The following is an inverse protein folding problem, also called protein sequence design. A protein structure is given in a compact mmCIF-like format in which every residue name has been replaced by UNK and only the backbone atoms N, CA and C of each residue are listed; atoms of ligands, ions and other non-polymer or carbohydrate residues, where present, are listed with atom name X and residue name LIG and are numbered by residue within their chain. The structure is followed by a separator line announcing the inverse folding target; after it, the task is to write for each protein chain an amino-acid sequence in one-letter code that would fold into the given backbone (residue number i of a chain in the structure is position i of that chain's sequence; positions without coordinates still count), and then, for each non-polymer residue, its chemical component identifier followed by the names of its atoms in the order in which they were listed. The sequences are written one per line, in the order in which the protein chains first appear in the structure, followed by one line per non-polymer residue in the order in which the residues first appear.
data_IF_818047178140
#
_entry.id   IF_818047178140
#
_cell.length_a   1.000
_cell.length_b   1.000
_cell.length_c   1.000
_cell.angle_alpha   90.00
_cell.angle_beta   90.00
_cell.angle_gamma   90.00
#
_symmetry.space_group_name_H-M   'P 1'
#
loop_
_entity.id
_entity.type
_entity.pdbx_description
1 polymer ?
#
# COMPACT_ATOMS: atom_id res chain seq x y z
N UNK A 1 -27.44 -6.45 5.89
CA UNK A 1 -26.91 -6.38 4.91
C UNK A 1 -25.17 -6.78 4.37
N UNK A 2 -25.14 -7.37 3.40
CA UNK A 2 -23.56 -7.45 2.88
C UNK A 2 -23.09 -6.22 3.30
N UNK A 3 -23.36 -4.85 2.98
CA UNK A 3 -22.84 -3.91 3.68
C UNK A 3 -22.05 -3.81 5.13
N UNK A 4 -23.12 -3.81 5.86
CA UNK A 4 -23.03 -3.92 6.95
C UNK A 4 -22.17 -5.13 7.21
N UNK A 5 -22.00 -6.25 6.95
CA UNK A 5 -21.12 -7.13 7.46
C UNK A 5 -19.76 -7.04 7.11
N UNK A 6 -19.30 -6.27 5.68
CA UNK A 6 -18.02 -5.67 5.27
C UNK A 6 -17.66 -4.55 6.41
N UNK A 7 -18.43 -3.46 6.41
CA UNK A 7 -18.38 -2.26 7.38
C UNK A 7 -17.67 -2.91 8.69
N UNK A 8 -18.67 -4.11 9.48
CA UNK A 8 -17.84 -4.57 10.89
C UNK A 8 -17.24 -5.12 10.66
N UNK A 9 -16.86 -5.77 9.47
CA UNK A 9 -15.15 -6.58 9.32
C UNK A 9 -13.79 -6.09 9.33
N UNK A 10 -14.13 -4.67 8.70
CA UNK A 10 -13.57 -3.94 8.48
C UNK A 10 -13.22 -2.90 9.70
N UNK A 11 -14.09 -2.33 10.25
CA UNK A 11 -13.97 -1.93 11.63
C UNK A 11 -13.02 -2.97 12.74
N UNK A 12 -13.36 -4.09 12.87
CA UNK A 12 -12.88 -4.91 13.82
C UNK A 12 -10.91 -5.32 13.63
N UNK A 13 -10.79 -5.64 11.66
CA UNK A 13 -9.42 -5.08 11.62
C UNK A 13 -8.41 -3.76 11.80
N UNK A 14 -9.30 -3.12 11.48
CA UNK A 14 -8.94 -1.40 12.08
C UNK A 14 -8.75 -1.44 13.72
N UNK A 15 -9.56 -2.02 14.24
CA UNK A 15 -9.65 -2.32 16.11
C UNK A 15 -8.36 -3.36 16.18
N UNK A 16 -8.12 -4.56 15.36
CA UNK A 16 -7.03 -5.57 16.30
C UNK A 16 -5.89 -4.75 15.62
N UNK A 17 -5.73 -4.16 14.50
CA UNK A 17 -4.18 -3.50 14.23
C UNK A 17 -4.06 -2.59 14.95
N UNK A 18 -4.94 -1.72 15.38
CA UNK A 18 -5.08 -0.65 16.15
C UNK A 18 -4.43 -0.58 17.70
N UNK A 19 -4.60 -2.04 18.32
CA UNK A 19 -4.41 -2.47 19.22
C UNK A 19 -3.16 -3.31 19.60
N UNK A 20 -2.71 -3.58 18.50
CA UNK A 20 -1.38 -4.64 18.13
C UNK A 20 -2.60 -5.76 18.69
N UNK A 21 -3.51 -6.37 18.53
CA UNK A 21 -3.99 -7.88 18.88
C UNK A 21 -3.62 -8.74 17.96
N UNK A 22 -3.05 -9.61 18.02
CA UNK A 22 -3.13 -10.78 17.06
C UNK A 22 -4.35 -10.98 16.60
N UNK A 23 -4.33 -11.66 15.09
CA UNK A 23 -5.75 -11.66 14.66
C UNK A 23 -5.37 -13.32 14.08
N UNK A 24 -6.64 -13.61 14.09
CA UNK A 24 -6.49 -15.32 13.43
C UNK A 24 -6.48 -15.82 12.44
N UNK A 25 -5.26 -16.40 11.52
CA UNK A 25 -5.25 -16.51 10.37
C UNK A 25 -6.58 -16.57 9.37
N UNK A 26 -7.62 -17.12 9.76
CA UNK A 26 -8.60 -17.33 9.39
C UNK A 26 -9.62 -15.82 9.00
N UNK A 27 -9.21 -14.88 10.25
CA UNK A 27 -10.08 -13.50 10.07
C UNK A 27 -9.09 -12.86 9.12
N UNK A 28 -7.80 -12.95 9.32
CA UNK A 28 -7.77 -12.09 8.41
C UNK A 28 -7.61 -12.70 7.09
N UNK A 29 -7.80 -13.33 6.67
CA UNK A 29 -7.75 -14.52 5.18
C UNK A 29 -9.07 -13.75 4.39
N UNK A 30 -9.96 -13.68 5.29
CA UNK A 30 -11.43 -13.23 5.25
C UNK A 30 -11.54 -11.73 4.84
N UNK A 31 -11.01 -11.15 5.23
CA UNK A 31 -10.67 -9.65 5.75
C UNK A 31 -9.81 -9.32 3.97
N UNK A 32 -8.60 -9.95 3.91
CA UNK A 32 -7.97 -9.67 2.85
C UNK A 32 -8.56 -10.41 1.15
N UNK A 33 -9.13 -11.36 1.35
CA UNK A 33 -10.12 -12.00 0.10
C UNK A 33 -11.02 -11.05 0.02
N UNK A 34 -11.82 -10.29 0.95
CA UNK A 34 -13.07 -9.84 0.79
C UNK A 34 -12.98 -7.87 0.44
N UNK A 35 -11.63 -7.82 1.26
CA UNK A 35 -11.40 -6.28 0.27
C UNK A 35 -9.71 -6.22 0.74
N UNK A 36 -9.58 -6.38 -0.42
CA UNK A 36 -7.81 -6.38 -1.05
C UNK A 36 -7.05 -4.98 -0.66
N UNK A 37 -7.85 -4.12 -1.32
CA UNK A 37 -7.69 -2.88 -1.65
C UNK A 37 -7.64 -2.04 0.08
N UNK A 38 -8.61 -2.13 0.62
CA UNK A 38 -8.55 -1.56 1.91
C UNK A 38 -7.86 -2.59 2.83
N UNK A 39 -7.13 -3.71 2.80
CA UNK A 39 -6.57 -4.68 3.57
C UNK A 39 -4.63 -4.07 3.22
N UNK A 40 -4.70 -3.65 1.78
CA UNK A 40 -3.08 -3.18 1.79
C UNK A 40 -3.00 -2.37 1.87
N UNK A 41 -3.86 -0.97 2.23
CA UNK A 41 -4.24 0.61 2.63
C UNK A 41 -3.68 0.38 4.38
N UNK A 42 -4.19 -0.56 4.77
CA UNK A 42 -4.60 -0.39 6.14
C UNK A 42 -2.67 -0.79 6.93
N UNK A 43 -2.15 -1.58 5.76
CA UNK A 43 -0.72 -1.71 5.73
C UNK A 43 0.15 -0.37 5.87
N UNK A 44 -0.35 0.36 4.49
CA UNK A 44 0.57 1.65 5.06
C UNK A 44 0.28 2.21 6.03
N UNK A 45 -1.31 2.49 6.15
CA UNK A 45 -1.29 3.61 7.99
C UNK A 45 -0.37 3.51 8.81
N UNK A 46 -0.36 1.58 9.14
CA UNK A 46 0.46 1.18 10.25
C UNK A 46 1.85 0.93 10.28
N UNK A 47 2.66 1.50 9.01
CA UNK A 47 4.09 0.72 8.51
C UNK A 47 4.00 -0.86 8.55
N UNK A 48 3.24 -1.89 8.09
CA UNK A 48 3.47 -2.78 8.18
C UNK A 48 3.66 -3.15 7.08
N UNK A 49 4.98 -4.51 6.88
CA UNK A 49 4.86 -4.97 5.65
C UNK A 49 3.75 -6.40 5.30
N UNK A 50 3.38 -6.46 3.81
CA UNK A 50 2.20 -6.78 3.63
C UNK A 50 2.70 -8.33 3.33
N UNK A 51 3.96 -8.32 3.45
CA UNK A 51 3.90 -10.08 3.90
C UNK A 51 4.21 -10.71 4.97
N UNK A 52 5.04 -10.08 5.97
CA UNK A 52 5.68 -10.21 7.36
C UNK A 52 5.43 -9.88 8.59
N UNK A 53 4.05 -8.57 8.03
CA UNK A 53 4.10 -8.05 9.22
C UNK A 53 5.22 -7.09 9.72
N UNK A 54 6.38 -6.72 9.57
CA UNK A 54 7.18 -6.53 10.20
C UNK A 54 7.09 -5.28 9.89
N UNK A 55 7.61 -4.15 10.09
CA UNK A 55 8.02 -2.90 10.22
C UNK A 55 8.10 -2.79 8.84
N UNK A 56 7.71 -1.87 8.03
CA UNK A 56 7.96 -1.31 6.90
C UNK A 56 8.21 0.07 6.82
N UNK A 57 9.47 -0.04 6.05
CA UNK A 57 10.09 1.35 5.60
C UNK A 57 10.10 1.74 4.28
N UNK A 58 9.67 0.79 3.61
CA UNK A 58 9.69 0.97 1.83
C UNK A 58 8.25 0.88 1.55
N UNK A 59 8.48 1.69 0.16
CA UNK A 59 7.36 1.62 -0.94
C UNK A 59 7.69 0.85 -2.25
N UNK A 60 6.98 -0.56 -2.81
CA UNK A 60 7.22 -1.10 -4.05
C UNK A 60 6.61 -0.07 -4.57
N UNK A 61 6.97 0.29 -6.15
CA UNK A 61 6.29 0.62 -7.10
C UNK A 61 6.20 -0.23 -7.84
N UNK A 62 4.93 -0.85 -8.16
CA UNK A 62 4.21 -1.73 -9.43
C UNK A 62 4.48 -1.18 -10.08
N UNK A 63 4.17 -0.28 -10.69
CA UNK A 63 4.03 0.43 -11.89
C UNK A 63 5.38 1.03 -12.04
N UNK A 64 6.11 0.22 -13.02
CA UNK A 64 7.27 0.61 -13.27
C UNK A 64 7.51 1.99 -13.64
N UNK A 65 8.17 2.66 -12.44
CA UNK A 65 8.52 4.60 -13.05
C UNK A 65 9.37 4.05 -14.28
N UNK A 66 10.35 3.75 -14.55
CA UNK A 66 11.06 3.22 -15.68
C UNK A 66 10.24 3.51 -17.19
N UNK A 67 8.66 3.07 -17.17
CA UNK A 67 7.94 3.30 -17.88
C UNK A 67 7.36 4.40 -18.55
N UNK A 68 7.86 5.44 -16.91
CA UNK A 68 7.00 6.93 -17.24
C UNK A 68 8.33 7.51 -17.83
N UNK A 69 9.15 7.46 -18.10
CA UNK A 69 10.03 8.37 -18.07
C UNK A 69 11.03 8.45 -16.72
N UNK A 70 10.70 7.84 -15.57
CA UNK A 70 11.83 7.90 -14.54
C UNK A 70 10.94 8.56 -13.72
N UNK A 71 11.86 8.18 -12.14
CA UNK A 71 11.21 8.52 -10.85
C UNK A 71 10.56 10.09 -10.97
N UNK A 72 11.23 10.91 -11.71
CA UNK A 72 11.10 12.48 -11.63
C UNK A 72 9.58 12.67 -12.46
N UNK A 73 8.69 11.37 -12.89
CA UNK A 73 7.78 11.14 -13.30
C UNK A 73 6.80 10.91 -12.48
N UNK A 74 7.33 9.90 -11.25
CA UNK A 74 6.53 9.32 -10.16
C UNK A 74 5.18 10.40 -9.96
N UNK A 75 3.64 9.73 -9.68
CA UNK A 75 2.51 10.11 -9.20
C UNK A 75 2.10 9.30 -8.17
N UNK A 76 1.22 10.50 -7.03
CA UNK A 76 1.20 9.68 -5.90
C UNK A 76 -0.30 8.10 -6.00
N UNK A 77 -0.69 8.42 -7.53
CA UNK A 77 -1.78 7.19 -7.79
C UNK A 77 -1.38 6.19 -8.48
N UNK A 78 -0.29 6.17 -8.63
CA UNK A 78 0.66 5.00 -9.45
C UNK A 78 0.49 3.48 -8.57
N UNK A 79 0.30 2.42 -8.96
CA UNK A 79 -0.03 1.29 -8.19
C UNK A 79 1.41 1.00 -7.30
N UNK A 80 1.18 1.03 -6.23
CA UNK A 80 2.52 0.41 -4.80
C UNK A 80 1.98 -0.46 -3.72
N UNK A 81 2.79 -0.98 -2.84
CA UNK A 81 2.77 -1.90 -1.58
C UNK A 81 3.78 -1.61 -0.42
N UNK A 82 3.10 -1.66 0.51
CA UNK A 82 4.36 -1.36 1.74
C UNK A 82 5.45 -2.74 1.83
N UNK A 83 6.36 -2.71 1.63
CA UNK A 83 7.43 -4.10 2.27
C UNK A 83 8.21 -3.42 3.16
N UNK A 84 8.62 -4.40 3.73
CA UNK A 84 10.58 -4.49 4.40
C UNK A 84 11.34 -4.26 3.63
N UNK A 85 12.02 -3.72 3.72
CA UNK A 85 13.88 -3.97 2.92
C UNK A 85 14.05 -6.16 2.42
N UNK A 86 13.61 -6.45 3.35
CA UNK A 86 14.06 -8.43 2.45
C UNK A 86 13.18 -8.27 1.39
N UNK A 87 11.31 -8.11 1.79
CA UNK A 87 10.71 -8.58 0.74
C UNK A 87 10.88 -7.12 -0.45
N UNK A 88 10.98 -6.34 -0.53
CA UNK A 88 11.14 -5.35 -1.27
C UNK A 88 12.66 -6.25 -1.89
N UNK A 89 13.64 -6.64 -1.41
CA UNK A 89 14.70 -6.96 -2.34
C UNK A 89 14.44 -8.19 -3.09
N UNK A 90 13.48 -9.07 -1.97
CA UNK A 90 12.57 -9.94 -2.70
C UNK A 90 12.36 -9.99 -4.20
N UNK A 91 10.83 -9.19 -4.27
CA UNK A 91 10.34 -9.04 -6.00
C UNK A 91 11.19 -8.01 -6.90
N UNK A 92 12.29 -7.19 -6.06
CA UNK A 92 13.24 -6.71 -7.26
C UNK A 92 14.12 -7.89 -8.03
N UNK A 93 14.30 -8.96 -7.10
CA UNK A 93 15.00 -10.58 -7.38
C UNK A 93 14.23 -11.34 -8.39
N UNK A 94 13.19 -11.74 -7.91
CA UNK A 94 11.98 -12.50 -8.19
C UNK A 94 10.74 -12.06 -9.61
N UNK A 95 11.09 -10.73 -9.62
CA UNK A 95 10.16 -10.32 -10.52
C UNK A 95 8.62 -10.26 -10.05
N UNK A 96 7.83 -9.04 -10.22
CA UNK A 96 6.69 -8.91 -9.73
C UNK A 96 5.66 -10.22 -9.57
N UNK A 97 5.00 -10.96 -10.95
CA UNK A 97 4.53 -11.88 -11.34
C UNK A 97 4.88 -13.34 -10.13
N UNK A 98 6.07 -13.69 -9.96
CA UNK A 98 6.40 -14.42 -9.02
C UNK A 98 6.49 -14.22 -7.86
N UNK A 99 6.62 -12.79 -7.28
CA UNK A 99 6.13 -12.88 -6.31
C UNK A 99 4.80 -12.81 -5.82
N UNK A 100 3.80 -12.19 -6.52
CA UNK A 100 2.64 -12.18 -6.08
C UNK A 100 2.05 -13.66 -6.28
N UNK A 101 2.53 -14.44 -7.47
CA UNK A 101 1.91 -15.43 -6.77
C UNK A 101 2.72 -16.54 -6.02
N UNK A 102 3.87 -16.23 -5.35
CA UNK A 102 4.31 -16.61 -4.24
C UNK A 102 3.46 -16.45 -2.64
N UNK A 103 3.48 -15.55 -3.00
CA UNK A 103 2.38 -14.83 -1.86
C UNK A 103 1.19 -14.72 -2.03
N UNK A 104 0.45 -14.83 -2.85
CA UNK A 104 -0.96 -14.93 -3.12
C UNK A 104 -1.18 -13.47 -3.22
N UNK A 105 -0.74 -12.99 -3.80
CA UNK A 105 -0.83 -11.07 -3.43
C UNK A 105 -1.90 -10.85 -5.01
N UNK A 106 -2.75 -9.84 -5.02
CA UNK A 106 -3.46 -9.75 -5.60
C UNK A 106 -2.85 -7.94 -6.15
N UNK A 107 -1.32 -7.71 -6.70
CA UNK A 107 -0.97 -6.74 -6.17
C UNK A 107 -1.42 -5.60 -5.48
N UNK A 108 -0.17 -4.39 -5.81
CA UNK A 108 -0.60 -2.88 -4.95
C UNK A 108 -1.69 -2.38 -5.39
N UNK A 109 -1.56 -1.28 -4.71
CA UNK A 109 -3.23 -0.52 -4.68
C UNK A 109 -2.91 0.89 -5.10
N UNK A 110 -3.82 1.19 -5.87
CA UNK A 110 -3.79 2.89 -6.33
C UNK A 110 -4.19 3.95 -5.08
N UNK A 111 -3.60 4.56 -4.30
CA UNK A 111 -3.49 5.32 -3.30
C UNK A 111 -5.04 6.56 -4.06
N UNK A 112 -5.86 6.84 -2.95
CA UNK A 112 -6.70 8.08 -3.26
C UNK A 112 -6.08 10.05 -2.93
N UNK A 113 -6.14 10.69 -2.96
CA UNK A 113 -6.21 12.06 -2.68
C UNK A 113 -6.01 11.96 -1.30
N UNK A 114 -6.73 11.33 -0.49
CA UNK A 114 -6.61 11.49 0.80
C UNK A 114 -6.17 10.83 1.31
N UNK A 115 -5.87 9.13 1.20
CA UNK A 115 -5.03 8.27 1.39
C UNK A 115 -3.80 8.77 1.29
N UNK A 116 -3.23 9.37 -0.02
CA UNK A 116 -1.85 9.32 -0.04
C UNK A 116 -1.46 10.34 0.90
N UNK A 117 -2.23 11.67 1.27
CA UNK A 117 -2.11 12.52 2.60
C UNK A 117 -1.87 12.57 3.59
N UNK A 118 -2.75 11.38 4.14
CA UNK A 118 -2.27 10.30 5.42
C UNK A 118 -1.52 9.75 5.57
N UNK A 119 -0.46 9.03 4.46
CA UNK A 119 0.48 8.23 4.59
C UNK A 119 1.86 8.72 4.46
N UNK A 120 2.44 9.74 3.34
CA UNK A 120 3.18 10.04 2.64
C UNK A 120 4.34 10.47 3.42
N UNK A 121 4.04 11.11 4.99
CA UNK A 121 5.46 10.92 5.69
C UNK A 121 5.97 10.27 6.47
N UNK A 122 5.10 9.17 6.24
CA UNK A 122 5.66 8.02 7.42
C UNK A 122 6.37 7.04 6.51
N UNK A 123 6.64 7.19 5.18
CA UNK A 123 7.61 6.63 4.50
C UNK A 123 8.70 7.81 3.35
N UNK A 124 8.98 8.43 4.67
CA UNK A 124 10.55 9.52 4.25
C UNK A 124 11.50 9.35 2.77
N UNK A 125 10.94 9.86 1.89
CA UNK A 125 11.98 9.86 0.65
C UNK A 125 11.02 8.89 -0.26
N UNK A 126 10.49 7.73 0.23
CA UNK A 126 9.53 7.14 -1.01
C UNK A 126 8.76 7.54 -1.78
N UNK A 127 8.33 9.33 -1.39
CA UNK A 127 6.93 9.61 -1.79
C UNK A 127 7.29 11.01 -2.41
N UNK A 128 8.94 11.28 -2.31
CA UNK A 128 9.23 12.63 -2.49
C UNK A 128 9.05 13.13 -3.76
N UNK A 129 9.55 12.25 -4.88
CA UNK A 129 9.07 12.76 -6.20
C UNK A 129 7.56 13.06 -6.64
N UNK A 130 6.89 11.97 -5.98
CA UNK A 130 5.17 12.37 -6.22
C UNK A 130 4.70 13.52 -5.55
N UNK A 131 5.72 13.76 -4.57
CA UNK A 131 5.12 14.78 -3.84
C UNK A 131 5.47 16.32 -4.14
N UNK A 132 6.34 16.21 -5.22
CA UNK A 132 7.03 17.27 -5.91
C UNK A 132 5.84 17.37 -6.89
N UNK A 133 5.32 16.49 -7.61
CA UNK A 133 4.53 16.62 -8.90
C UNK A 133 3.23 16.90 -8.32
N UNK A 134 2.91 16.36 -7.79
CA UNK A 134 1.33 16.72 -6.83
C UNK A 134 1.10 17.94 -6.46
N UNK A 135 2.38 18.82 -5.93
CA UNK A 135 2.42 20.09 -6.14
C UNK A 135 2.66 20.94 -7.22
N UNK A 136 3.06 20.10 -7.82
CA UNK A 136 2.91 21.37 -9.59
C UNK A 136 1.64 20.83 -9.97
N UNK A 137 1.04 20.15 -10.04
CA UNK A 137 -0.13 19.78 -10.53
C UNK A 137 -1.37 20.75 -9.81
N UNK A 138 -1.05 20.94 -8.59
CA UNK A 138 -2.02 21.64 -8.35
C UNK A 138 -1.90 22.99 -8.18
N UNK A 139 -0.38 23.29 -8.24
CA UNK A 139 -0.09 25.44 -9.00
C UNK A 139 -1.45 25.44 -10.02
N UNK A 140 -0.78 24.26 -11.26
CA UNK A 140 -1.78 24.30 -12.36
C UNK A 140 -2.78 24.68 -12.51
N UNK A 141 -3.89 23.49 -11.71
CA UNK A 141 -5.07 23.64 -11.28
C UNK A 141 -5.46 25.01 -10.95
N UNK A 142 -5.11 26.00 -10.08
CA UNK A 142 -5.47 26.90 -9.57
C UNK A 142 -4.94 28.45 -10.70
N UNK A 143 -4.40 28.31 -12.26
CA UNK A 143 -4.11 28.74 -12.91
C UNK A 143 -5.35 28.92 -13.55
#
# INVERSE_FOLDING_TARGET
SNDNAIAFTEFLYEFFIDNSIPMWLEIEELFRNGNWRKYVYMHFKHNQCLICKQYATEVHHVYKVARAGGRKHDKYYYERMPLCSKHHSEVESIGEVTFNKKYHLQGGIELTEEEYNSIKNKYKGHFKESEQNYKKDKEQENE
#
